data_IF_981375411611
#
_entry.id   IF_981375411611
#
_cell.length_a   1.000
_cell.length_b   1.000
_cell.length_c   1.000
_cell.angle_alpha   90.00
_cell.angle_beta   90.00
_cell.angle_gamma   90.00
#
_symmetry.space_group_name_H-M   'P 1'
#
loop_
_entity.id
_entity.type
_entity.pdbx_description
1 polymer ?
#
# COMPACT_ATOMS: atom_id res chain seq x y z
N UNK A 1 4.41 -15.73 7.07
CA UNK A 1 5.35 -14.42 7.46
C UNK A 1 4.12 -13.20 7.41
N UNK A 2 4.53 -12.30 7.75
CA UNK A 2 3.53 -11.17 7.54
C UNK A 2 4.19 -9.57 6.45
N UNK A 3 3.16 -9.12 5.97
CA UNK A 3 3.84 -7.56 5.59
C UNK A 3 3.16 -6.63 6.51
N UNK A 4 3.60 -5.51 6.21
CA UNK A 4 3.35 -4.58 7.41
C UNK A 4 2.45 -3.84 5.91
N UNK A 5 1.43 -2.77 5.87
CA UNK A 5 1.11 -2.28 4.70
C UNK A 5 1.77 -0.88 5.81
N UNK A 6 1.56 0.29 5.05
CA UNK A 6 2.04 1.67 5.26
C UNK A 6 2.02 2.16 3.81
N UNK A 7 1.08 3.50 4.23
CA UNK A 7 0.86 4.29 3.19
C UNK A 7 2.24 5.39 2.59
N UNK A 8 2.41 5.33 1.54
CA UNK A 8 3.35 5.89 1.16
C UNK A 8 3.22 7.68 1.03
N UNK A 9 2.28 8.42 1.10
CA UNK A 9 2.58 9.67 1.39
C UNK A 9 2.39 10.13 2.56
N UNK A 10 2.31 9.35 4.02
CA UNK A 10 1.96 10.13 5.54
C UNK A 10 2.30 8.77 6.37
N UNK A 11 3.34 7.74 5.90
CA UNK A 11 3.50 6.43 6.35
C UNK A 11 2.91 5.75 7.48
N UNK A 12 1.72 6.36 7.48
CA UNK A 12 0.58 5.58 8.46
C UNK A 12 0.77 4.20 8.38
N UNK A 13 0.42 3.52 9.38
CA UNK A 13 0.05 1.86 9.28
C UNK A 13 -1.06 1.58 9.29
N UNK A 14 -1.35 1.01 8.03
CA UNK A 14 -2.87 0.86 7.56
C UNK A 14 -3.31 -0.63 8.06
N UNK A 15 -2.40 -1.30 7.84
CA UNK A 15 -2.73 -2.77 8.69
C UNK A 15 -1.77 -3.74 8.00
N UNK A 16 -2.06 -5.07 8.51
CA UNK A 16 -1.36 -6.14 8.28
C UNK A 16 -1.88 -7.50 7.10
N UNK A 17 -0.72 -7.35 6.03
CA UNK A 17 -0.98 -8.55 5.57
C UNK A 17 -0.67 -9.78 5.68
N UNK A 18 -1.18 -11.09 5.76
CA UNK A 18 -0.45 -12.65 5.92
C UNK A 18 -0.38 -12.97 4.53
N UNK A 19 0.95 -13.31 4.54
CA UNK A 19 1.40 -13.98 3.68
C UNK A 19 1.97 -15.45 3.82
N UNK A 20 0.73 -16.57 3.61
CA UNK A 20 0.82 -18.28 3.92
C UNK A 20 1.69 -18.13 2.50
N UNK A 21 2.38 -19.40 2.02
CA UNK A 21 3.75 -19.47 1.62
C UNK A 21 2.87 -20.48 0.27
N UNK A 22 1.73 -20.36 0.32
CA UNK A 22 0.77 -20.77 -0.51
C UNK A 22 -0.43 -19.85 -1.61
N UNK A 23 -0.75 -18.84 -1.14
CA UNK A 23 -1.17 -17.52 -1.59
C UNK A 23 -0.67 -16.22 -2.04
N UNK A 24 0.03 -16.23 -2.70
CA UNK A 24 0.45 -14.93 -3.77
C UNK A 24 -0.98 -14.79 -4.73
N UNK A 25 -2.15 -15.60 -3.93
CA UNK A 25 -3.31 -14.48 -4.57
C UNK A 25 -3.95 -13.71 -3.53
N UNK A 26 -3.55 -12.56 -4.38
CA UNK A 26 -4.44 -11.47 -4.19
C UNK A 26 -3.21 -10.03 -3.47
N UNK A 27 -2.33 -10.49 -3.80
CA UNK A 27 -1.30 -8.77 -3.76
C UNK A 27 -2.15 -8.47 -5.16
N UNK A 28 -2.92 -7.25 -4.92
CA UNK A 28 -3.28 -6.75 -6.09
C UNK A 28 -1.43 -5.91 -6.35
N UNK A 29 -1.94 -6.04 -8.00
CA UNK A 29 -0.31 -5.66 -8.65
C UNK A 29 -0.19 -3.63 -8.55
N UNK A 30 -0.82 -3.27 -7.85
CA UNK A 30 -0.51 -1.90 -7.60
C UNK A 30 0.39 -1.86 -6.52
N UNK A 31 0.24 -3.16 -5.27
CA UNK A 31 1.35 -2.49 -3.80
C UNK A 31 2.98 -2.72 -4.03
N UNK A 32 3.75 -2.18 -4.08
CA UNK A 32 5.40 -2.14 -3.91
C UNK A 32 5.54 -2.76 -2.79
N UNK A 33 6.60 -3.92 -2.95
CA UNK A 33 6.82 -4.43 -1.21
C UNK A 33 8.34 -4.54 -1.49
N UNK A 34 8.58 -4.07 -0.03
CA UNK A 34 10.03 -3.73 0.30
C UNK A 34 10.58 -4.62 0.98
N UNK A 35 11.36 -5.48 1.43
CA UNK A 35 11.35 -6.40 2.39
C UNK A 35 10.20 -6.88 2.84
N UNK A 36 10.05 -6.60 4.16
CA UNK A 36 8.48 -7.00 5.09
C UNK A 36 7.15 -5.93 5.06
N UNK A 37 7.46 -5.03 4.01
CA UNK A 37 6.98 -3.84 3.85
C UNK A 37 5.78 -3.95 2.74
N UNK A 38 4.46 -3.77 2.24
CA UNK A 38 3.93 -3.48 1.62
C UNK A 38 3.16 -1.79 1.83
N UNK A 39 3.69 -0.99 0.17
CA UNK A 39 3.37 0.14 0.13
C UNK A 39 2.37 0.29 -0.32
N UNK A 40 1.46 1.36 -0.06
CA UNK A 40 0.01 1.52 -0.20
C UNK A 40 -0.52 3.20 -0.46
N UNK A 41 -1.54 3.45 -0.29
CA UNK A 41 -1.90 4.74 0.06
C UNK A 41 -3.24 4.65 0.67
N UNK A 42 -3.55 5.12 2.30
CA UNK A 42 -4.49 5.19 2.84
C UNK A 42 -5.67 5.61 2.25
N UNK A 43 -6.92 5.34 2.82
CA UNK A 43 -8.28 6.08 2.29
C UNK A 43 -8.00 7.69 2.34
N UNK A 44 -7.55 8.38 3.63
CA UNK A 44 -6.84 9.87 3.25
C UNK A 44 -6.14 10.26 2.16
N UNK A 45 -4.94 9.61 2.21
CA UNK A 45 -4.15 9.76 1.11
C UNK A 45 -5.00 9.77 -0.16
N UNK A 46 -5.25 9.20 -0.45
CA UNK A 46 -6.08 8.74 -1.61
C UNK A 46 -7.44 9.62 -1.77
N UNK A 47 -8.24 9.53 -1.11
CA UNK A 47 -8.80 11.02 -1.06
C UNK A 47 -8.51 12.20 -1.38
N UNK A 48 -7.46 12.73 -0.67
CA UNK A 48 -6.94 14.08 -1.00
C UNK A 48 -5.90 14.29 -2.80
N UNK A 49 -5.93 13.12 -3.03
CA UNK A 49 -4.93 13.09 -4.32
C UNK A 49 -6.20 12.75 -5.44
N UNK A 50 -7.29 12.45 -4.94
CA UNK A 50 -8.82 12.46 -5.98
C UNK A 50 -9.25 13.76 -6.18
N UNK A 51 -8.91 14.26 -4.64
CA UNK A 51 -9.58 16.26 -5.05
C UNK A 51 -8.52 17.17 -5.69
N UNK A 52 -7.44 16.14 -5.75
CA UNK A 52 -6.45 17.17 -6.28
C UNK A 52 -5.99 16.31 -7.49
N UNK A 53 -6.55 16.03 -8.79
CA UNK A 53 -5.59 15.24 -9.65
C UNK A 53 -4.65 15.85 -10.47
N UNK A 54 -4.22 17.29 -9.67
CA UNK A 54 -2.39 17.39 -10.01
C UNK A 54 -1.35 17.11 -9.45
N UNK A 55 -1.28 15.95 -9.27
CA UNK A 55 0.34 16.01 -8.79
C UNK A 55 0.16 14.38 -8.56
N UNK A 56 1.33 13.64 -9.68
CA UNK A 56 2.22 12.61 -10.45
C UNK A 56 1.49 11.43 -9.65
N UNK A 57 1.78 10.70 -11.44
CA UNK A 57 2.69 9.63 -11.80
C UNK A 57 3.50 10.13 -12.35
N UNK A 58 4.65 10.03 -12.63
CA UNK A 58 5.78 10.46 -13.54
C UNK A 58 7.12 9.75 -13.21
#
# INVERSE_FOLDING_TARGET
MYLLKICRCCDSIIGELETDDSKTQGIDFSLEVVGNVAYTLCPLCMQELDMNPRVYYQ
#
